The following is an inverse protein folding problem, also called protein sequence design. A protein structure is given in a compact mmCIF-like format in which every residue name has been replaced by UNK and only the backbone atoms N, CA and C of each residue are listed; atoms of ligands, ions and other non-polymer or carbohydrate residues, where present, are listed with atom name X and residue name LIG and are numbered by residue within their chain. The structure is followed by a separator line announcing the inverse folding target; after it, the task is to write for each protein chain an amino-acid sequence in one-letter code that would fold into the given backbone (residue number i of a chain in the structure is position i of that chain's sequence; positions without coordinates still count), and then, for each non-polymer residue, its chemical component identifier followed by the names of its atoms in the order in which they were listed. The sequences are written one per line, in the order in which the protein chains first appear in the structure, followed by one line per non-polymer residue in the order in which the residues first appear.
data_IF_309401759788
#
_entry.id   IF_309401759788
#
_cell.length_a   1.000
_cell.length_b   1.000
_cell.length_c   1.000
_cell.angle_alpha   90.00
_cell.angle_beta   90.00
_cell.angle_gamma   90.00
#
_symmetry.space_group_name_H-M   'P 1'
#
loop_
_entity.id
_entity.type
_entity.pdbx_description
1 polymer ?
#
# COMPACT_ATOMS: atom_id res chain seq x y z
N UNK A 1 -3.32 32.11 28.49
CA UNK A 1 -3.18 31.87 27.28
C UNK A 1 -2.89 30.45 27.96
N UNK A 2 -3.53 29.19 27.19
CA UNK A 2 -3.49 27.95 26.98
C UNK A 2 -2.76 27.73 25.89
N UNK A 3 -1.77 26.64 25.50
CA UNK A 3 -1.36 26.54 24.53
C UNK A 3 -2.43 25.64 23.85
N UNK A 4 -2.60 25.90 22.63
CA UNK A 4 -3.89 24.92 21.51
C UNK A 4 -3.37 23.71 21.74
N UNK A 5 -4.01 22.57 21.72
CA UNK A 5 -3.37 21.20 21.49
C UNK A 5 -2.82 21.22 20.26
N UNK A 6 -2.09 20.68 19.91
CA UNK A 6 -1.29 20.58 18.38
C UNK A 6 -1.81 19.46 17.35
N UNK A 7 -3.07 19.64 17.09
CA UNK A 7 -3.47 18.75 16.26
C UNK A 7 -3.99 18.87 14.76
N UNK A 8 -2.50 19.83 14.23
CA UNK A 8 -2.08 20.06 13.01
C UNK A 8 -1.24 19.09 12.44
N UNK A 9 -0.48 18.46 13.70
CA UNK A 9 0.89 17.81 13.33
C UNK A 9 -0.32 16.52 12.13
N UNK A 10 -0.14 16.51 10.74
CA UNK A 10 -0.40 15.55 9.87
C UNK A 10 0.47 14.34 10.87
N UNK A 11 -0.07 13.18 10.61
CA UNK A 11 0.72 11.76 11.38
C UNK A 11 1.68 11.68 10.60
N UNK A 12 3.00 11.71 10.89
CA UNK A 12 4.42 11.33 10.22
C UNK A 12 4.70 9.54 9.89
N UNK A 13 4.48 9.82 8.51
CA UNK A 13 4.66 8.68 7.68
C UNK A 13 5.80 8.32 8.02
N UNK A 14 5.82 6.63 8.81
CA UNK A 14 7.13 6.11 9.04
C UNK A 14 8.09 6.01 8.01
N UNK A 15 9.40 6.36 8.51
CA UNK A 15 10.46 5.99 7.87
C UNK A 15 11.05 5.02 6.41
N UNK A 16 11.14 5.97 5.76
CA UNK A 16 11.57 4.62 4.67
C UNK A 16 9.96 4.50 4.00
N UNK A 17 9.12 4.63 4.03
CA UNK A 17 8.13 3.63 3.69
C UNK A 17 7.20 4.67 2.22
N UNK A 18 8.16 5.59 2.06
CA UNK A 18 7.95 6.59 0.63
C UNK A 18 8.90 6.18 -0.55
N UNK A 19 9.59 5.41 -0.18
CA UNK A 19 10.98 4.50 -1.10
C UNK A 19 10.75 3.31 -1.21
N UNK A 20 9.70 2.74 -0.21
CA UNK A 20 9.32 1.30 -0.69
C UNK A 20 7.93 1.50 -1.25
N UNK A 21 7.03 2.39 -1.60
CA UNK A 21 6.51 3.22 -2.61
C UNK A 21 6.67 3.34 -3.73
N UNK A 22 7.83 4.25 -3.84
CA UNK A 22 8.49 4.38 -5.60
C UNK A 22 8.68 2.82 -5.79
N UNK A 23 9.71 2.03 -5.39
CA UNK A 23 10.03 0.99 -5.73
C UNK A 23 8.91 0.23 -6.25
N UNK A 24 8.05 0.11 -5.34
CA UNK A 24 6.52 -0.76 -5.85
C UNK A 24 5.79 -0.36 -7.01
N UNK A 25 5.88 0.74 -7.07
CA UNK A 25 5.17 1.94 -8.16
C UNK A 25 5.51 1.60 -9.76
N UNK A 26 7.14 2.02 -9.12
CA UNK A 26 8.32 1.65 -10.68
C UNK A 26 8.68 0.40 -11.07
N UNK A 27 7.85 -0.69 -10.29
CA UNK A 27 8.02 -2.11 -11.07
C UNK A 27 6.98 -2.56 -11.49
N UNK A 28 5.59 -1.69 -11.07
CA UNK A 28 4.57 -1.89 -11.76
C UNK A 28 3.89 -1.13 -13.21
N UNK A 29 5.71 -0.22 -13.60
CA UNK A 29 5.38 0.89 -14.33
C UNK A 29 6.77 0.44 -15.10
N UNK A 30 7.13 -0.94 -15.08
CA UNK A 30 8.04 -1.23 -15.58
C UNK A 30 7.50 -1.59 -17.34
N UNK A 31 8.69 -1.51 -17.92
CA UNK A 31 8.55 -1.61 -19.20
C UNK A 31 7.44 -2.97 -19.86
N UNK A 32 6.65 -3.31 -20.10
CA UNK A 32 6.26 -4.63 -21.19
C UNK A 32 4.65 -4.95 -20.19
N UNK A 33 4.83 -4.40 -19.08
CA UNK A 33 3.98 -5.16 -17.54
C UNK A 33 2.36 -4.46 -17.76
N UNK A 34 1.58 -5.28 -17.73
CA UNK A 34 0.62 -5.48 -18.07
C UNK A 34 -0.53 -5.94 -16.90
N UNK A 35 -1.58 -5.12 -16.34
CA UNK A 35 -2.19 -5.70 -15.27
C UNK A 35 -3.62 -5.77 -15.17
N UNK A 36 -4.29 -5.50 -16.78
CA UNK A 36 -5.54 -5.93 -17.16
C UNK A 36 -6.12 -7.69 -16.25
N UNK A 37 -5.23 -8.50 -15.89
CA UNK A 37 -5.83 -9.76 -15.34
C UNK A 37 -5.06 -9.93 -13.86
N UNK A 38 -4.59 -9.31 -13.45
CA UNK A 38 -3.69 -9.03 -11.91
C UNK A 38 -4.98 -8.81 -11.28
N UNK A 39 -4.88 -10.42 -10.25
CA UNK A 39 -5.30 -10.06 -8.76
C UNK A 39 -5.62 -9.37 -8.16
N UNK A 40 -4.28 -8.96 -7.95
CA UNK A 40 -3.76 -7.61 -6.65
C UNK A 40 -2.63 -8.77 -5.99
N UNK A 41 -2.12 -8.21 -4.78
CA UNK A 41 -1.73 -8.84 -3.98
C UNK A 41 -1.17 -8.15 -2.61
N UNK A 42 -1.15 -9.39 -1.51
CA UNK A 42 -0.99 -8.84 -0.14
C UNK A 42 0.22 -9.25 -0.19
N UNK A 43 1.04 -8.14 0.60
CA UNK A 43 2.57 -8.89 0.62
C UNK A 43 2.64 -8.71 2.57
N UNK A 44 3.87 -9.27 3.25
CA UNK A 44 4.72 -8.79 4.39
C UNK A 44 5.82 -8.94 4.22
N UNK A 45 6.80 -7.90 4.58
CA UNK A 45 8.39 -7.77 4.30
C UNK A 45 8.63 -7.68 5.41
N UNK A 46 10.03 -8.34 5.70
CA UNK A 46 11.08 -7.53 6.69
C UNK A 46 11.49 -6.10 6.71
N UNK A 47 10.64 -4.93 7.41
CA UNK A 47 10.83 -3.48 6.99
C UNK A 47 12.60 -2.93 6.86
N UNK A 48 13.12 -4.31 7.43
CA UNK A 48 14.77 -4.13 7.01
C UNK A 48 15.13 -4.14 5.32
N UNK A 49 14.32 -5.10 5.10
CA UNK A 49 14.85 -5.72 3.57
C UNK A 49 13.34 -5.28 2.67
N UNK A 50 12.57 -4.15 2.89
CA UNK A 50 11.48 -3.53 2.62
C UNK A 50 11.87 -2.79 0.72
N UNK A 51 12.88 -2.73 1.09
CA UNK A 51 13.80 -1.76 -0.49
C UNK A 51 14.66 -2.83 -1.13
N UNK A 52 15.26 -4.03 -0.90
CA UNK A 52 15.69 -4.93 -1.55
C UNK A 52 14.39 -5.74 -2.69
N UNK A 53 14.57 -5.72 -3.70
CA UNK A 53 13.50 -6.03 -4.60
C UNK A 53 14.00 -7.81 -4.95
N UNK A 54 15.15 -8.25 -4.35
CA UNK A 54 15.37 -9.97 -4.82
C UNK A 54 14.67 -10.44 -3.33
N UNK A 55 14.35 -9.52 -2.25
CA UNK A 55 13.72 -10.41 -0.99
C UNK A 55 12.47 -11.06 -1.21
N UNK A 56 12.48 -11.87 -0.59
CA UNK A 56 11.08 -12.88 -0.83
C UNK A 56 10.49 -12.26 0.26
N UNK A 57 8.73 -12.21 0.16
CA UNK A 57 8.19 -11.88 1.04
C UNK A 57 8.14 -12.47 1.94
N UNK A 58 7.60 -12.96 3.66
CA UNK A 58 7.42 -13.46 4.71
C UNK A 58 6.36 -14.29 4.43
N UNK A 59 5.29 -13.23 4.03
CA UNK A 59 3.67 -13.83 3.35
C UNK A 59 3.49 -13.29 2.06
N UNK A 60 2.68 -13.89 1.10
CA UNK A 60 2.14 -13.45 -0.19
C UNK A 60 1.25 -14.14 -1.15
N UNK A 61 -0.22 -13.37 -0.69
CA UNK A 61 -1.51 -14.34 -0.71
C UNK A 61 -2.54 -13.11 -1.87
N UNK A 62 -2.85 -13.92 -2.70
CA UNK A 62 -3.92 -12.77 -3.34
C UNK A 62 -4.91 -12.44 -2.76
N UNK A 63 -5.81 -11.35 -2.77
CA UNK A 63 -6.76 -10.72 -2.35
C UNK A 63 -8.26 -11.80 -2.22
N UNK A 64 -8.37 -12.14 -1.14
CA UNK A 64 -9.57 -12.96 -0.61
C UNK A 64 -10.19 -12.58 0.33
N UNK A 65 -11.78 -12.76 -0.31
CA UNK A 65 -12.76 -12.27 0.31
C UNK A 65 -12.74 -10.60 0.64
N UNK A 66 -13.54 -10.07 1.58
CA UNK A 66 -13.73 -8.78 2.24
C UNK A 66 -12.37 -7.78 1.76
N UNK A 67 -11.67 -7.01 1.24
CA UNK A 67 -10.42 -6.32 1.31
C UNK A 67 -10.07 -5.91 2.94
N UNK A 68 -11.22 -5.38 3.72
CA UNK A 68 -11.11 -5.20 5.44
C UNK A 68 -10.42 -6.11 5.62
N UNK A 69 -11.40 -7.34 5.64
CA UNK A 69 -11.03 -8.35 6.84
C UNK A 69 -10.05 -9.45 6.20
N UNK A 70 -10.00 -9.63 4.70
CA UNK A 70 -9.14 -10.44 4.55
C UNK A 70 -7.76 -10.07 4.92
N UNK A 71 -7.18 -8.54 4.22
CA UNK A 71 -6.10 -8.12 4.30
C UNK A 71 -5.63 -8.10 6.52
N UNK A 72 -6.58 -7.82 7.18
CA UNK A 72 -6.28 -7.65 8.62
C UNK A 72 -5.82 -9.63 8.84
N UNK A 73 -6.67 -10.16 8.21
CA UNK A 73 -6.79 -11.73 8.56
C UNK A 73 -5.32 -12.39 7.77
N UNK A 74 -4.89 -12.00 6.84
CA UNK A 74 -3.43 -11.97 6.34
C UNK A 74 -2.47 -10.89 7.04
N UNK A 75 -2.56 -9.79 7.42
CA UNK A 75 -1.48 -9.29 8.77
C UNK A 75 -1.17 -9.75 9.76
N UNK A 76 -2.37 -10.63 10.32
CA UNK A 76 -2.12 -10.78 11.56
C UNK A 76 -1.28 -12.49 11.03
N UNK A 77 -1.69 -13.10 10.24
CA UNK A 77 -0.76 -14.85 9.83
C UNK A 77 0.29 -14.20 9.56
N UNK A 78 0.62 -13.77 8.98
CA UNK A 78 1.84 -13.07 8.51
C UNK A 78 2.67 -12.45 9.91
N UNK A 79 2.66 -12.16 10.91
CA UNK A 79 2.91 -11.58 12.12
C UNK A 79 3.57 -12.95 13.06
N UNK A 80 2.38 -14.13 12.64
CA UNK A 80 2.80 -15.23 13.61
C UNK A 80 3.62 -15.93 12.69
N UNK A 81 4.15 -15.46 11.53
CA UNK A 81 5.15 -16.06 11.25
C UNK A 81 6.31 -15.94 11.69
N UNK A 82 6.80 -14.86 12.48
CA UNK A 82 8.06 -13.96 12.71
C UNK A 82 7.83 -13.69 14.12
N UNK A 83 9.53 -13.95 14.55
CA UNK A 83 9.50 -13.34 16.37
C UNK A 83 8.99 -12.47 16.62
N UNK A 84 8.52 -12.70 18.16
CA UNK A 84 7.90 -11.08 18.47
C UNK A 84 8.86 -10.45 18.75
N UNK A 85 8.01 -9.10 18.25
CA UNK A 85 8.62 -7.48 17.76
C UNK A 85 9.20 -7.46 16.52
N UNK A 86 9.12 -8.35 15.58
CA UNK A 86 9.50 -8.11 14.12
C UNK A 86 8.79 -7.25 13.56
N UNK A 87 9.47 -6.40 12.98
CA UNK A 87 8.36 -5.13 12.19
C UNK A 87 8.54 -5.44 10.61
N UNK A 88 7.48 -5.57 10.49
CA UNK A 88 6.95 -5.90 8.93
C UNK A 88 5.91 -4.89 7.76
N UNK A 89 6.60 -4.47 6.96
CA UNK A 89 5.86 -3.79 6.00
C UNK A 89 4.74 -4.78 5.33
N UNK A 90 3.17 -4.16 5.23
CA UNK A 90 2.76 -5.05 4.57
C UNK A 90 2.22 -3.91 3.30
N UNK A 91 2.22 -4.46 1.80
CA UNK A 91 1.77 -3.92 0.80
C UNK A 91 0.59 -4.44 -0.26
N UNK A 92 -0.51 -3.79 0.14
CA UNK A 92 -1.63 -4.19 -0.28
C UNK A 92 -1.84 -3.44 -1.97
N UNK A 93 -1.90 -4.15 -2.94
CA UNK A 93 -1.71 -3.95 -4.21
C UNK A 93 -3.57 -4.41 -4.81
N UNK A 94 -4.32 -3.43 -5.09
CA UNK A 94 -5.64 -3.71 -5.90
C UNK A 94 -6.15 -2.97 -6.68
N UNK A 95 -6.42 -3.45 -7.65
CA UNK A 95 -7.74 -2.53 -8.57
C UNK A 95 -8.46 -2.00 -7.64
N UNK A 96 -9.23 -0.92 -8.32
CA UNK A 96 -9.52 0.30 -8.07
C UNK A 96 -10.20 1.09 -9.44
N UNK A 97 -10.51 1.98 -9.57
CA UNK A 97 -11.29 3.12 -10.11
C UNK A 97 -11.09 4.41 -9.33
N UNK A 98 -11.12 5.61 -9.57
CA UNK A 98 -10.58 7.08 -9.16
C UNK A 98 -11.05 8.13 -10.26
N UNK A 99 -11.94 9.02 -9.70
CA UNK A 99 -12.07 10.23 -10.88
C UNK A 99 -11.15 11.33 -10.50
N UNK A 100 -10.84 12.14 -11.32
CA UNK A 100 -9.89 13.10 -11.14
C UNK A 100 -10.98 13.92 -10.97
N UNK A 101 -11.25 15.57 -10.05
CA UNK A 101 -11.49 16.33 -9.97
C UNK A 101 -11.75 17.16 -10.90
N UNK A 102 -13.33 17.26 -11.66
CA UNK A 102 -13.52 17.66 -12.79
C UNK A 102 -14.99 17.91 -13.13
N UNK A 103 -15.61 18.69 -13.52
CA UNK A 103 -16.99 18.34 -14.10
C UNK A 103 -17.08 17.24 -15.30
N UNK A 104 -15.98 17.19 -15.99
CA UNK A 104 -15.90 16.07 -17.04
C UNK A 104 -15.01 14.97 -17.21
N UNK A 105 -14.34 15.01 -15.40
CA UNK A 105 -12.89 13.98 -14.98
C UNK A 105 -13.44 12.52 -15.86
N UNK A 106 -12.69 11.66 -16.69
CA UNK A 106 -13.05 10.31 -16.57
C UNK A 106 -13.33 9.45 -15.66
N UNK A 107 -13.73 8.66 -15.59
CA UNK A 107 -13.37 7.36 -14.15
C UNK A 107 -11.91 6.78 -15.16
N UNK A 108 -11.25 6.54 -14.71
CA UNK A 108 -10.07 5.96 -14.81
C UNK A 108 -9.59 4.66 -14.01
N UNK A 109 -8.97 3.29 -14.73
CA UNK A 109 -8.77 2.63 -13.88
C UNK A 109 -7.33 2.62 -13.40
N UNK A 110 -7.10 1.95 -12.06
CA UNK A 110 -6.05 2.27 -11.00
C UNK A 110 -5.46 0.78 -10.85
N UNK A 111 -4.55 0.72 -10.60
CA UNK A 111 -3.83 -0.05 -9.25
C UNK A 111 -3.57 0.59 -8.06
N UNK A 112 -4.14 0.69 -7.15
CA UNK A 112 -4.41 1.22 -5.80
C UNK A 112 -3.38 0.15 -5.00
N UNK A 113 -2.16 1.37 -3.90
CA UNK A 113 -0.90 0.71 -3.46
C UNK A 113 -1.07 1.30 -1.93
N UNK A 114 -1.12 0.48 -0.95
CA UNK A 114 -1.30 0.65 0.28
C UNK A 114 0.27 -0.02 0.97
N UNK A 115 0.80 0.82 2.07
CA UNK A 115 1.90 0.59 3.02
C UNK A 115 1.03 0.93 3.96
N UNK A 116 1.75 -0.27 4.87
CA UNK A 116 1.46 -0.53 6.40
C UNK A 116 2.74 -0.71 7.32
N UNK A 117 2.98 -0.37 8.38
CA UNK A 117 4.08 -0.98 9.15
C UNK A 117 3.40 -1.43 10.56
N UNK A 118 3.99 -2.60 10.74
CA UNK A 118 3.35 -3.23 11.87
C UNK A 118 3.57 -2.44 13.46
N UNK A 119 2.46 -2.09 13.98
CA UNK A 119 2.46 -1.46 15.40
C UNK A 119 2.47 -0.01 14.75
N UNK A 120 1.85 0.60 14.25
CA UNK A 120 1.87 2.14 13.57
C UNK A 120 1.13 2.32 12.88
N UNK A 121 0.27 3.49 13.15
CA UNK A 121 -0.98 4.35 13.03
C UNK A 121 -1.39 4.74 12.12
N UNK A 122 0.09 4.76 11.27
CA UNK A 122 -0.09 5.97 10.16
C UNK A 122 0.99 5.23 8.61
N UNK A 123 0.06 4.66 7.89
CA UNK A 123 0.55 4.05 6.11
C UNK A 123 0.76 5.03 5.17
N UNK A 124 0.82 4.57 4.18
CA UNK A 124 1.04 5.70 3.08
C UNK A 124 0.29 4.99 1.90
N UNK A 125 -0.57 5.61 1.17
CA UNK A 125 -1.46 5.53 0.02
C UNK A 125 -0.85 5.85 -1.50
N UNK A 126 -0.77 5.31 -1.94
CA UNK A 126 -0.74 5.56 -3.66
C UNK A 126 -1.69 5.03 -4.52
N UNK A 127 -1.54 5.54 -5.87
CA UNK A 127 -1.65 4.29 -6.78
C UNK A 127 -1.33 4.42 -8.37
N UNK A 128 -1.34 3.24 -9.49
CA UNK A 128 -0.62 3.71 -10.60
C UNK A 128 -1.58 3.62 -11.26
N UNK A 129 -1.80 5.04 -12.55
CA UNK A 129 -3.32 4.84 -13.43
C UNK A 129 -3.04 3.99 -14.15
N UNK A 130 -3.85 3.08 -15.20
CA UNK A 130 -3.84 1.95 -15.99
C UNK A 130 -4.87 2.97 -16.95
N UNK A 131 -4.25 2.55 -18.27
CA UNK A 131 -5.13 2.51 -19.28
C UNK A 131 -6.33 1.19 -19.89
N UNK A 132 -7.22 1.67 -20.71
CA UNK A 132 -8.04 0.33 -20.41
C UNK A 132 -7.55 -0.55 -21.40
N UNK A 133 -6.40 -1.48 -21.62
CA UNK A 133 -5.88 -2.11 -21.97
C UNK A 133 -5.12 -2.70 -20.15
N UNK A 134 -5.02 -1.99 -19.28
CA UNK A 134 -4.56 -2.44 -17.83
C UNK A 134 -2.99 -2.08 -17.94
N UNK A 135 -2.14 -0.99 -18.89
CA UNK A 135 -1.07 -0.81 -19.14
C UNK A 135 -0.90 0.50 -18.31
N UNK A 136 0.09 0.20 -17.42
CA UNK A 136 0.17 1.61 -16.49
C UNK A 136 1.08 2.63 -17.02
N UNK A 137 0.16 3.74 -16.82
CA UNK A 137 0.16 5.48 -17.50
C UNK A 137 1.17 6.20 -16.38
N UNK A 138 0.94 6.38 -15.20
CA UNK A 138 1.32 7.03 -14.49
C UNK A 138 1.19 6.79 -12.74
N UNK A 139 2.61 7.04 -12.63
CA UNK A 139 2.24 6.98 -10.52
C UNK A 139 2.26 8.21 -10.01
N UNK A 140 0.51 7.58 -9.38
CA UNK A 140 0.23 9.05 -8.71
C UNK A 140 0.97 9.65 -7.45
N UNK A 141 0.71 10.75 -6.62
CA UNK A 141 1.52 10.82 -5.74
C UNK A 141 0.90 10.12 -4.59
N UNK A 142 1.86 10.08 -3.76
CA UNK A 142 1.08 8.91 -2.44
C UNK A 142 1.02 10.05 -1.15
N UNK A 143 0.09 9.44 -0.40
CA UNK A 143 -0.45 10.31 0.91
C UNK A 143 -0.19 9.54 1.96
N UNK A 144 -0.51 10.22 3.03
CA UNK A 144 -0.38 9.20 4.69
C UNK A 144 -1.94 9.25 4.55
N UNK A 145 -2.13 7.88 5.19
CA UNK A 145 -3.47 7.48 5.72
C UNK A 145 -3.86 7.00 7.17
N UNK A 146 -4.48 6.98 7.45
CA UNK A 146 -4.39 6.66 9.29
C UNK A 146 -4.79 5.11 9.26
N UNK A 147 -4.17 4.26 9.63
CA UNK A 147 -4.79 2.96 9.78
C UNK A 147 -5.38 2.50 11.28
N UNK A 148 -6.05 1.81 10.86
CA UNK A 148 -6.57 1.36 12.30
C UNK A 148 -6.02 0.04 12.96
N UNK A 149 -5.46 0.26 14.34
CA UNK A 149 -4.44 -0.50 14.88
C UNK A 149 -5.40 -1.43 15.97
N UNK A 150 -6.79 -1.01 16.17
CA UNK A 150 -7.54 -2.03 17.00
C UNK A 150 -7.86 -3.11 16.73
N UNK A 151 -7.32 -3.67 15.49
CA UNK A 151 -7.72 -4.99 14.66
C UNK A 151 -6.51 -5.77 14.22
N UNK A 152 -5.38 -5.41 14.69
CA UNK A 152 -4.34 -6.03 14.50
C UNK A 152 -3.73 -6.90 15.92
#
# INVERSE_FOLDING_TARGET
MSPRPDSDRLPEVPDGLRAVYALYAARLCAPGVRLRNFAGRWLALHRAQALDARVLPVADEEPSGSPLTGFKRFQREALALVEPGTELVFVSLEHGTWRPRGPDAPLLQMLAIRLEVSGCGVGLAGHVDLDEQGRPLRIAPAFALVVDLRLL
#
